data_IF_345353523565
#
_entry.id   IF_345353523565
#
_cell.length_a   1.000
_cell.length_b   1.000
_cell.length_c   1.000
_cell.angle_alpha   90.00
_cell.angle_beta   90.00
_cell.angle_gamma   90.00
#
_symmetry.space_group_name_H-M   'P 1'
#
loop_
_entity.id
_entity.type
_entity.pdbx_description
1 polymer ?
#
# COMPACT_ATOMS: atom_id res chain seq x y z
N UNK A 1 -24.52 0.26 16.14
CA UNK A 1 -23.68 0.76 15.32
C UNK A 1 -23.41 0.37 13.96
N UNK A 2 -23.94 0.36 12.57
CA UNK A 2 -23.97 -0.39 11.37
C UNK A 2 -22.84 -0.77 11.04
N UNK A 3 -22.50 -1.36 11.56
CA UNK A 3 -20.80 -2.34 10.99
C UNK A 3 -21.09 -2.43 9.19
N UNK A 4 -22.18 -2.53 8.79
CA UNK A 4 -22.22 -3.32 7.85
C UNK A 4 -22.34 -3.05 6.03
N UNK A 5 -22.61 -1.42 5.79
CA UNK A 5 -22.50 -1.02 4.64
C UNK A 5 -21.43 -0.19 4.00
N UNK A 6 -21.04 -0.94 2.96
CA UNK A 6 -19.72 0.23 2.67
C UNK A 6 -20.31 1.36 2.34
N UNK A 7 -19.39 2.30 2.88
CA UNK A 7 -18.99 3.81 2.78
C UNK A 7 -19.20 3.82 1.34
N UNK A 8 -19.18 5.66 1.06
CA UNK A 8 -19.02 6.18 -0.56
C UNK A 8 -17.09 6.69 0.06
N UNK A 9 -16.48 6.35 -0.60
CA UNK A 9 -14.75 6.82 -0.54
C UNK A 9 -15.28 8.01 -1.17
N UNK A 10 -15.00 9.08 -0.68
CA UNK A 10 -15.02 10.39 -0.48
C UNK A 10 -14.06 11.32 0.87
N UNK A 11 -13.55 12.24 0.37
CA UNK A 11 -12.67 13.08 1.44
C UNK A 11 -13.75 13.62 2.30
N UNK A 12 -14.83 13.89 2.15
CA UNK A 12 -15.96 14.68 3.07
C UNK A 12 -16.49 13.29 3.82
N UNK A 13 -15.91 12.10 3.20
CA UNK A 13 -16.88 10.77 4.53
C UNK A 13 -15.73 9.99 4.64
N UNK A 14 -14.20 10.85 4.99
CA UNK A 14 -12.74 9.83 5.48
C UNK A 14 -12.62 9.51 6.64
N UNK A 15 -13.97 9.26 7.57
CA UNK A 15 -14.09 9.06 8.89
C UNK A 15 -14.68 7.36 8.45
N UNK A 16 -16.15 7.51 8.12
CA UNK A 16 -16.35 6.14 7.63
C UNK A 16 -15.54 5.25 6.74
N UNK A 17 -14.76 5.94 6.08
CA UNK A 17 -14.23 4.99 5.25
C UNK A 17 -13.08 4.67 5.81
N UNK A 18 -12.03 5.54 6.80
CA UNK A 18 -11.06 4.86 7.60
C UNK A 18 -11.80 3.70 8.88
N UNK A 19 -12.75 3.50 9.42
CA UNK A 19 -13.63 2.77 10.03
C UNK A 19 -14.04 1.64 9.20
N UNK A 20 -14.42 1.39 8.21
CA UNK A 20 -14.39 0.42 7.26
C UNK A 20 -13.60 -0.30 6.67
N UNK A 21 -12.18 0.26 6.22
CA UNK A 21 -10.64 -0.05 5.48
C UNK A 21 -9.72 -0.36 6.64
N UNK A 22 -9.81 0.22 7.90
CA UNK A 22 -9.07 0.75 8.67
C UNK A 22 -8.82 -0.53 9.63
N UNK A 23 -9.63 -1.14 9.65
CA UNK A 23 -9.31 -3.24 10.86
C UNK A 23 -8.93 -3.72 9.60
N UNK A 24 -8.94 -3.75 8.05
CA UNK A 24 -8.43 -4.46 6.94
C UNK A 24 -9.90 -5.25 6.24
N UNK A 25 -9.86 -5.78 4.96
CA UNK A 25 -10.63 -6.39 4.49
C UNK A 25 -10.32 -7.36 3.72
N UNK A 26 -9.20 -7.95 3.47
CA UNK A 26 -8.70 -8.73 2.84
C UNK A 26 -9.11 -10.32 2.88
N UNK A 27 -9.12 -10.72 2.09
CA UNK A 27 -9.70 -11.91 1.64
C UNK A 27 -8.79 -12.96 1.17
N UNK A 28 -7.98 -13.93 1.59
CA UNK A 28 -7.12 -14.79 0.92
C UNK A 28 -7.94 -15.63 0.20
N UNK A 29 -8.71 -16.01 0.47
CA UNK A 29 -9.64 -17.23 -1.15
C UNK A 29 -9.71 -16.30 -2.55
N UNK A 30 -9.70 -14.62 -1.97
CA UNK A 30 -9.77 -13.79 -3.12
C UNK A 30 -8.29 -13.33 -3.45
N UNK A 31 -7.27 -12.79 -2.92
CA UNK A 31 -5.94 -12.57 -2.76
C UNK A 31 -5.14 -13.44 -3.48
N UNK A 32 -4.96 -14.75 -3.02
CA UNK A 32 -4.29 -15.05 -3.17
C UNK A 32 -4.25 -16.00 -4.81
N UNK A 33 -5.07 -16.43 -5.74
CA UNK A 33 -5.16 -16.21 -6.76
C UNK A 33 -5.07 -15.73 -7.53
N UNK A 34 -5.26 -14.30 -7.20
CA UNK A 34 -4.91 -13.05 -7.81
C UNK A 34 -3.80 -12.95 -8.03
N UNK A 35 -3.59 -13.38 -6.78
CA UNK A 35 -0.90 -13.16 -6.66
C UNK A 35 -0.54 -14.05 -7.97
N UNK A 36 -1.34 -15.25 -7.90
CA UNK A 36 -1.17 -16.40 -8.50
C UNK A 36 -0.97 -16.01 -9.98
N UNK A 37 -1.90 -15.59 -10.30
CA UNK A 37 -2.00 -14.71 -12.12
C UNK A 37 -1.65 -13.39 -12.39
N UNK A 38 -1.10 -12.75 -11.23
CA UNK A 38 -0.36 -11.64 -11.86
C UNK A 38 1.39 -11.88 -11.55
N UNK A 39 1.38 -12.99 -10.85
CA UNK A 39 2.77 -13.38 -10.58
C UNK A 39 2.89 -14.46 -12.30
N UNK A 40 1.93 -15.50 -12.79
CA UNK A 40 2.27 -15.75 -13.48
C UNK A 40 2.06 -15.21 -14.92
N UNK A 41 1.81 -13.90 -15.11
CA UNK A 41 1.88 -12.56 -15.96
C UNK A 41 2.91 -12.02 -16.01
N UNK A 42 3.51 -11.48 -15.07
CA UNK A 42 4.39 -10.51 -14.86
C UNK A 42 5.68 -11.09 -14.48
N UNK A 43 5.87 -12.63 -13.98
CA UNK A 43 7.04 -13.07 -13.51
C UNK A 43 8.37 -12.10 -13.38
N UNK A 44 8.53 -11.11 -12.46
CA UNK A 44 9.80 -10.24 -12.21
C UNK A 44 11.13 -11.31 -11.66
N UNK A 45 11.62 -11.28 -12.43
CA UNK A 45 13.55 -11.20 -11.63
C UNK A 45 13.58 -10.95 -10.82
N UNK A 46 13.13 -11.25 -9.44
CA UNK A 46 13.81 -11.08 -7.91
C UNK A 46 15.07 -11.08 -7.50
N UNK A 47 15.81 -10.16 -7.52
CA UNK A 47 17.03 -10.40 -6.78
C UNK A 47 17.08 -9.63 -5.48
N UNK A 48 17.44 -10.31 -4.18
CA UNK A 48 17.37 -10.03 -3.12
C UNK A 48 18.16 -10.95 -2.49
N UNK A 49 19.25 -10.08 -1.96
CA UNK A 49 20.56 -11.13 -1.49
C UNK A 49 20.06 -11.93 0.05
N UNK A 50 20.65 -13.27 -0.12
CA UNK A 50 20.08 -14.19 1.16
C UNK A 50 19.88 -13.84 2.53
N UNK A 51 21.06 -12.74 2.81
CA UNK A 51 21.29 -11.97 4.39
C UNK A 51 19.89 -11.20 4.29
N UNK A 52 19.22 -10.22 3.46
CA UNK A 52 17.92 -9.60 3.15
C UNK A 52 17.14 -10.10 3.59
N UNK A 53 16.70 -11.55 2.88
CA UNK A 53 15.73 -12.40 3.42
C UNK A 53 16.11 -13.08 4.86
N UNK A 54 17.52 -13.56 5.15
CA UNK A 54 17.29 -13.81 6.79
C UNK A 54 17.14 -12.66 7.59
N UNK A 55 16.95 -11.58 7.40
CA UNK A 55 16.96 -10.51 8.56
C UNK A 55 15.39 -10.30 8.08
N UNK A 56 14.64 -9.99 6.93
CA UNK A 56 13.73 -10.03 7.03
C UNK A 56 12.48 -10.93 8.18
N UNK A 57 12.72 -11.96 7.59
CA UNK A 57 12.46 -12.93 8.68
C UNK A 57 12.41 -13.06 9.57
N UNK A 58 13.77 -12.72 10.22
CA UNK A 58 14.07 -12.62 11.64
C UNK A 58 13.10 -11.50 12.61
N UNK A 59 13.55 -10.41 11.96
CA UNK A 59 12.48 -8.91 11.97
C UNK A 59 11.15 -9.66 12.16
N UNK A 60 10.17 -10.03 10.74
CA UNK A 60 8.90 -10.79 11.31
C UNK A 60 8.81 -11.66 12.14
N UNK A 61 9.28 -12.86 12.88
CA UNK A 61 9.08 -13.44 13.77
C UNK A 61 9.83 -12.69 14.76
N UNK A 62 10.75 -11.79 15.13
CA UNK A 62 10.17 -10.93 16.50
C UNK A 62 9.20 -9.92 16.94
N UNK A 63 7.93 -9.74 16.04
CA UNK A 63 7.22 -8.46 16.03
C UNK A 63 7.41 -7.72 15.61
N UNK A 64 8.80 -7.37 14.46
CA UNK A 64 8.98 -5.54 14.29
C UNK A 64 8.23 -5.25 13.07
N UNK A 65 7.51 -4.36 12.85
CA UNK A 65 7.17 -3.73 11.90
C UNK A 65 7.40 -3.36 10.73
N UNK A 66 7.19 -3.72 9.56
CA UNK A 66 8.31 -3.57 8.28
C UNK A 66 7.41 -2.21 7.62
N UNK A 67 7.95 -1.43 6.79
CA UNK A 67 7.63 -0.80 5.69
C UNK A 67 8.20 -1.08 4.70
N UNK A 68 7.45 -1.63 3.39
CA UNK A 68 8.04 -1.45 2.61
C UNK A 68 7.50 -0.20 1.46
N UNK A 69 8.92 0.36 1.27
CA UNK A 69 9.08 1.88 0.79
C UNK A 69 9.36 1.18 -0.38
N UNK A 70 8.29 1.66 -1.75
CA UNK A 70 8.82 1.13 -3.03
C UNK A 70 8.83 2.52 -3.87
N UNK A 71 9.83 2.18 -5.17
CA UNK A 71 9.41 3.30 -6.07
C UNK A 71 8.83 3.49 -6.94
N UNK A 72 8.22 4.15 -7.51
CA UNK A 72 7.16 4.35 -9.15
C UNK A 72 7.48 4.76 -10.30
N UNK A 73 8.94 3.78 -10.65
CA UNK A 73 9.03 4.16 -12.68
C UNK A 73 7.92 4.00 -13.15
N UNK A 74 6.81 3.44 -13.26
CA UNK A 74 5.76 3.01 -13.73
C UNK A 74 4.79 2.76 -13.67
N UNK A 75 3.56 2.76 -14.70
CA UNK A 75 2.33 2.23 -14.31
C UNK A 75 2.07 0.84 -13.81
N UNK A 76 3.10 -0.19 -14.13
CA UNK A 76 3.22 -1.50 -13.62
C UNK A 76 3.37 -1.82 -12.45
N UNK A 77 4.24 -0.75 -11.60
CA UNK A 77 4.80 -1.20 -10.64
C UNK A 77 3.63 -1.75 -9.75
N UNK A 78 2.37 -1.35 -9.19
CA UNK A 78 1.49 -2.69 -8.20
C UNK A 78 1.35 -3.58 -8.93
N UNK A 79 1.38 -3.67 -9.91
CA UNK A 79 1.17 -5.14 -10.93
C UNK A 79 3.18 -6.15 -10.37
N UNK A 80 3.72 -5.29 -10.64
CA UNK A 80 5.37 -5.92 -10.58
C UNK A 80 5.28 -6.49 -8.92
N UNK A 81 4.85 -5.30 -8.15
CA UNK A 81 5.22 -5.39 -6.83
C UNK A 81 4.33 -6.58 -6.43
N UNK A 82 2.94 -6.54 -6.40
CA UNK A 82 2.66 -7.80 -6.47
C UNK A 82 2.69 -9.14 -6.55
N UNK A 83 3.06 -9.26 -8.13
CA UNK A 83 3.98 -10.89 -8.21
C UNK A 83 5.48 -10.80 -7.63
N UNK A 84 6.09 -10.17 -7.01
CA UNK A 84 7.20 -9.73 -6.22
C UNK A 84 6.82 -10.56 -5.17
N UNK A 85 5.59 -10.08 -4.55
CA UNK A 85 5.34 -10.46 -2.78
C UNK A 85 4.78 -11.61 -2.84
N UNK A 86 4.54 -12.26 -4.13
CA UNK A 86 4.25 -13.84 -4.52
C UNK A 86 5.39 -14.94 -4.27
N UNK A 87 6.67 -14.84 -4.51
CA UNK A 87 8.05 -15.41 -4.18
C UNK A 87 7.88 -15.88 -2.40
N UNK A 88 7.76 -17.08 -2.52
CA UNK A 88 8.00 -17.71 -1.19
C UNK A 88 9.05 -16.93 -0.28
N UNK A 89 10.16 -16.98 -0.43
CA UNK A 89 11.14 -15.98 0.13
C UNK A 89 10.56 -15.07 0.68
N UNK A 90 9.67 -14.38 0.25
CA UNK A 90 9.30 -12.91 0.93
C UNK A 90 7.60 -12.92 1.36
N UNK A 91 6.91 -14.02 0.78
CA UNK A 91 5.20 -14.08 0.59
C UNK A 91 4.09 -13.35 1.70
N UNK A 92 5.21 -13.45 3.38
CA UNK A 92 4.51 -13.42 4.57
C UNK A 92 4.51 -11.42 4.07
N UNK A 93 5.27 -10.73 3.74
CA UNK A 93 4.87 -8.98 3.07
C UNK A 93 3.46 -9.39 2.47
N UNK A 94 2.93 -9.80 1.82
CA UNK A 94 1.87 -9.74 0.77
C UNK A 94 0.42 -9.82 1.97
N UNK A 95 0.70 -10.05 3.50
CA UNK A 95 -0.30 -9.82 3.90
C UNK A 95 -0.66 -8.52 4.63
N UNK A 96 0.19 -7.26 4.11
CA UNK A 96 0.23 -6.28 4.89
C UNK A 96 -0.47 -5.28 4.30
N UNK A 97 -0.52 -4.12 4.68
CA UNK A 97 -1.89 -3.30 4.57
C UNK A 97 -1.23 -1.88 3.46
N UNK A 98 -1.33 -2.57 2.21
CA UNK A 98 -1.14 -1.19 0.55
C UNK A 98 -1.97 0.08 0.98
N UNK A 99 -1.12 0.85 0.41
CA UNK A 99 -1.44 2.16 0.51
C UNK A 99 -1.93 2.53 -0.86
N UNK A 100 -3.22 3.57 -1.23
CA UNK A 100 -3.11 3.91 -2.64
C UNK A 100 -4.36 4.93 -2.62
N UNK A 101 -4.45 5.57 -3.88
CA UNK A 101 -5.37 6.43 -4.03
C UNK A 101 -6.73 5.91 -4.24
N UNK A 102 -7.44 6.97 -3.34
CA UNK A 102 -9.11 6.99 -3.39
C UNK A 102 -9.43 6.76 -4.70
N UNK A 103 -9.72 7.25 -5.10
CA UNK A 103 -10.47 7.22 -6.68
C UNK A 103 -10.38 5.29 -7.34
N UNK A 104 -9.55 4.95 -6.95
CA UNK A 104 -9.60 3.66 -7.32
C UNK A 104 -10.37 2.56 -6.37
N UNK A 105 -10.91 3.10 -5.51
CA UNK A 105 -12.08 2.44 -4.61
C UNK A 105 -13.67 3.14 -5.06
N UNK A 106 -13.75 3.96 -6.30
CA UNK A 106 -15.12 4.06 -6.75
C UNK A 106 -15.40 3.70 -7.89
N UNK A 107 -14.49 2.42 -8.86
CA UNK A 107 -14.81 2.23 -9.83
C UNK A 107 -15.38 0.27 -9.52
N UNK A 108 -15.26 -0.36 -11.01
CA UNK A 108 -15.43 -1.56 -10.99
C UNK A 108 -14.44 -2.70 -10.32
N UNK A 109 -13.57 -2.14 -10.36
CA UNK A 109 -12.01 -2.86 -9.61
C UNK A 109 -12.37 -2.43 -8.12
N UNK A 110 -12.57 -1.91 -7.37
CA UNK A 110 -13.06 -1.62 -5.94
C UNK A 110 -12.74 -3.15 -5.19
N UNK A 111 -13.32 -4.27 -5.74
CA UNK A 111 -13.18 -5.20 -4.69
C UNK A 111 -11.54 -6.01 -4.80
N UNK A 112 -10.81 -5.23 -6.24
CA UNK A 112 -9.38 -5.69 -6.16
C UNK A 112 -8.52 -5.30 -4.80
N UNK A 113 -8.99 -4.07 -4.84
CA UNK A 113 -8.32 -2.93 -3.43
C UNK A 113 -8.89 -3.35 -2.00
N UNK A 114 -10.03 -3.64 -2.16
CA UNK A 114 -10.43 -3.95 -0.65
C UNK A 114 -10.28 -5.33 -0.11
N UNK A 115 -10.23 -6.35 -1.55
CA UNK A 115 -9.86 -7.53 -0.68
C UNK A 115 -8.29 -8.00 -0.68
N UNK A 116 -7.73 -7.81 -1.11
CA UNK A 116 -6.38 -7.42 -1.03
C UNK A 116 -5.74 -6.52 -0.15
N UNK A 117 -6.38 -6.14 0.94
CA UNK A 117 -6.35 -5.21 2.24
C UNK A 117 -5.70 -3.95 2.05
N UNK A 118 -6.07 -2.93 0.90
CA UNK A 118 -5.44 -2.01 0.47
C UNK A 118 -6.72 -0.29 1.34
N UNK A 119 -6.03 0.18 1.81
CA UNK A 119 -6.59 1.22 2.16
C UNK A 119 -6.45 2.53 0.98
N UNK A 120 -7.86 3.19 1.07
CA UNK A 120 -7.71 4.66 0.21
C UNK A 120 -7.12 5.65 1.07
N UNK A 121 -6.21 6.42 0.36
CA UNK A 121 -5.81 7.74 1.07
C UNK A 121 -6.27 8.69 0.18
N UNK A 122 -6.43 9.55 0.86
CA UNK A 122 -6.95 10.97 0.85
C UNK A 122 -5.68 12.24 0.59
N UNK A 123 -5.31 12.53 -0.74
CA UNK A 123 -4.42 13.32 -0.89
C UNK A 123 -4.59 14.70 -1.12
N UNK A 124 -4.15 15.76 -0.12
CA UNK A 124 -4.99 17.05 -0.24
C UNK A 124 -4.72 17.71 -1.69
N UNK A 125 -3.56 17.82 -2.58
CA UNK A 125 -3.28 18.05 -3.84
C UNK A 125 -4.52 17.28 -5.00
N UNK A 126 -5.38 16.28 -5.15
CA UNK A 126 -6.27 15.93 -5.36
C UNK A 126 -7.63 16.42 -4.82
N UNK A 127 -7.73 17.37 -3.94
CA UNK A 127 -8.73 18.05 -3.81
C UNK A 127 -8.75 19.98 -3.30
N UNK A 128 -8.62 20.21 -4.73
CA UNK A 128 -8.26 21.76 -4.31
C UNK A 128 -10.11 22.47 -4.01
N UNK A 129 -9.71 23.18 -3.00
CA UNK A 129 -11.07 23.99 -2.62
C UNK A 129 -11.40 23.34 -1.07
N UNK A 130 -11.40 21.99 -0.80
CA UNK A 130 -11.59 21.41 0.22
C UNK A 130 -10.88 22.08 1.59
N UNK A 131 -10.94 22.36 2.81
CA UNK A 131 -10.82 22.64 3.72
C UNK A 131 -9.72 22.16 4.48
N UNK A 132 -8.42 22.67 4.70
CA UNK A 132 -6.88 22.07 4.97
C UNK A 132 -6.84 20.99 6.33
N UNK A 133 -8.38 21.39 7.34
CA UNK A 133 -8.17 20.55 8.78
C UNK A 133 -8.93 19.65 7.96
N UNK A 134 -9.49 19.01 7.00
CA UNK A 134 -10.20 18.01 6.84
C UNK A 134 -9.07 17.10 6.24
N UNK A 135 -8.53 17.34 5.37
CA UNK A 135 -7.17 16.70 4.71
C UNK A 135 -5.94 16.13 6.12
N UNK A 136 -5.71 17.43 7.23
CA UNK A 136 -5.04 17.15 7.49
C UNK A 136 -5.37 15.78 8.89
N UNK A 137 -6.64 15.86 9.27
CA UNK A 137 -7.38 15.14 10.14
C UNK A 137 -7.31 13.75 9.38
N UNK A 138 -7.58 13.36 7.95
CA UNK A 138 -8.15 12.16 7.27
C UNK A 138 -6.15 11.54 7.10
N UNK A 139 -5.07 12.58 6.92
CA UNK A 139 -3.74 12.42 6.92
C UNK A 139 -3.26 11.61 7.92
N UNK A 140 -3.54 12.60 9.59
CA UNK A 140 -3.58 11.93 10.38
C UNK A 140 -3.69 10.67 11.54
N UNK A 141 -5.21 10.15 10.76
CA UNK A 141 -5.67 8.92 11.09
C UNK A 141 -5.41 7.91 9.98
N UNK A 142 -4.96 8.49 8.77
CA UNK A 142 -3.92 6.89 8.15
C UNK A 142 -2.75 6.87 8.80
N UNK A 143 -2.24 7.90 9.04
CA UNK A 143 -0.66 7.49 10.04
C UNK A 143 -1.05 7.21 11.06
N UNK A 144 -2.05 7.24 12.04
CA UNK A 144 -2.41 6.53 13.41
C UNK A 144 -2.43 5.34 12.52
N UNK A 145 -3.26 5.01 11.49
CA UNK A 145 -3.67 3.34 11.28
C UNK A 145 -2.03 2.88 11.19
N UNK A 146 -0.98 3.68 10.29
CA UNK A 146 -0.18 2.76 9.93
C UNK A 146 0.71 2.52 10.71
N UNK A 147 0.83 3.66 11.98
CA UNK A 147 1.73 3.38 13.35
C UNK A 147 1.29 2.33 13.91
N UNK A 148 -0.26 2.19 14.36
CA UNK A 148 -0.95 0.93 14.59
C UNK A 148 -0.55 -0.72 13.95
N UNK A 149 -0.17 -0.58 12.75
CA UNK A 149 -0.08 -1.76 11.59
C UNK A 149 1.32 -1.83 12.51
N UNK A 150 2.34 -1.09 12.00
CA UNK A 150 3.62 -1.35 12.62
C UNK A 150 4.29 -1.45 14.17
N UNK A 151 3.43 -0.75 14.91
CA UNK A 151 3.81 -1.49 16.38
C UNK A 151 2.84 -2.91 16.64
N UNK A 152 1.96 -3.51 15.89
CA UNK A 152 1.58 -4.72 15.96
C UNK A 152 2.27 -5.49 15.79
N UNK A 153 3.05 -5.07 15.30
CA UNK A 153 4.37 -6.00 14.15
C UNK A 153 4.11 -6.71 12.52
N UNK A 154 2.81 -6.03 12.08
CA UNK A 154 2.33 -5.72 10.56
C UNK A 154 3.38 -4.90 10.11
N UNK A 155 2.85 -5.14 8.24
CA UNK A 155 3.25 -4.88 7.46
C UNK A 155 2.31 -3.42 6.55
N UNK A 156 2.95 -2.37 6.51
CA UNK A 156 2.75 -1.53 5.34
C UNK A 156 3.47 -1.34 4.03
N UNK A 157 2.44 -1.04 3.35
CA UNK A 157 3.17 -1.39 1.43
C UNK A 157 3.23 0.05 0.92
N UNK A 158 3.48 0.88 0.49
CA UNK A 158 3.74 2.21 -0.38
C UNK A 158 4.69 2.43 -0.97
N UNK A 159 4.15 3.04 -2.25
CA UNK A 159 4.77 3.89 -3.44
C UNK A 159 5.00 5.17 -2.63
N UNK A 160 6.14 5.76 -2.03
CA UNK A 160 6.70 6.37 -1.63
C UNK A 160 6.60 8.09 -2.56
N UNK A 161 7.05 7.69 -3.39
CA UNK A 161 7.00 8.90 -4.13
C UNK A 161 5.53 9.37 -4.31
N UNK A 162 4.53 8.71 -4.38
CA UNK A 162 2.97 9.05 -4.21
C UNK A 162 2.28 9.26 -6.16
N UNK A 163 3.31 9.41 -6.53
CA UNK A 163 2.98 9.62 -8.29
C UNK A 163 4.01 8.63 -8.84
N UNK A 164 3.74 8.31 -10.31
CA UNK A 164 4.76 7.67 -11.21
C UNK A 164 6.22 8.89 -11.24
N UNK A 165 7.28 8.22 -11.55
CA UNK A 165 8.28 9.27 -12.09
C UNK A 165 7.88 9.28 -13.31
N UNK A 166 8.36 11.08 -13.52
CA UNK A 166 8.48 11.60 -15.02
C UNK A 166 9.32 10.53 -15.81
N UNK A 167 9.30 11.64 -16.95
CA UNK A 167 10.71 10.85 -17.96
C UNK A 167 11.94 11.54 -17.49
N UNK A 168 12.04 12.63 -17.09
CA UNK A 168 13.14 13.51 -16.39
C UNK A 168 13.55 12.75 -15.02
N UNK A 169 12.50 12.08 -13.95
CA UNK A 169 13.11 11.50 -12.85
C UNK A 169 13.11 10.04 -13.21
N UNK A 170 12.99 9.12 -14.39
CA UNK A 170 13.39 8.49 -14.46
C UNK A 170 15.05 8.28 -15.30
N UNK A 171 15.07 9.27 -15.54
CA UNK A 171 16.56 9.64 -16.43
C UNK A 171 17.68 9.72 -15.66
N UNK A 172 17.27 9.78 -14.08
CA UNK A 172 17.81 10.25 -12.42
C UNK A 172 17.84 9.36 -11.17
N UNK A 173 16.63 8.55 -12.20
CA UNK A 173 16.20 7.58 -10.99
C UNK A 173 17.78 6.46 -10.27
N UNK A 174 18.09 6.39 -9.17
CA UNK A 174 18.74 5.62 -8.82
C UNK A 174 18.10 4.43 -8.08
N UNK A 175 17.75 3.25 -8.91
CA UNK A 175 17.04 2.28 -8.16
C UNK A 175 17.09 1.71 -6.85
N UNK A 176 18.36 2.01 -6.73
CA UNK A 176 19.10 1.28 -5.37
C UNK A 176 18.60 2.39 -4.06
N UNK A 177 18.14 3.54 -4.13
CA UNK A 177 17.43 4.19 -3.46
C UNK A 177 15.85 4.94 -3.64
N UNK A 178 15.50 5.20 -2.70
CA UNK A 178 14.35 5.60 -2.65
C UNK A 178 14.43 7.30 -2.62
N UNK A 179 13.56 7.81 -3.98
CA UNK A 179 13.58 9.00 -4.68
C UNK A 179 12.80 10.21 -3.65
N UNK A 180 12.32 9.80 -2.76
CA UNK A 180 11.82 10.89 -1.80
C UNK A 180 12.34 10.79 -0.38
N UNK A 181 12.59 9.63 -0.25
CA UNK A 181 12.85 8.94 1.23
C UNK A 181 11.25 8.35 1.53
N UNK A 182 11.79 7.66 2.76
CA UNK A 182 10.59 6.78 3.53
C UNK A 182 9.48 7.79 4.49
N UNK A 183 9.93 9.12 5.08
CA UNK A 183 9.52 10.05 5.77
C UNK A 183 8.45 10.84 5.11
N UNK A 184 8.29 10.86 3.44
CA UNK A 184 6.92 11.38 2.88
C UNK A 184 5.86 10.96 2.70
N UNK A 185 5.34 9.53 3.48
CA UNK A 185 4.71 8.66 3.83
C UNK A 185 3.46 9.69 4.05
N UNK A 186 2.55 10.49 3.20
CA UNK A 186 1.42 11.00 3.49
C UNK A 186 0.97 11.87 2.53
#
# INVERSE_FOLDING_TARGET
MNKRRRPEVSVANWEAVYDFYGPGRRRDWFTYPLLALVDAIYRPRLRIPDETIERLHRLHSEGVGIVVAVNHPSAHDPTVLAAALFDRRVRFLASGTGLTKDPLFRGPLRPVFEYTGTVPVFRAKNYEGTASDIHEAAATRLIGLCVDRLTGGGVVLTFVEGTNSSADDLRTLRLESVKKGVGMMV
#
